data_IF_366035414259
#
_entry.id   IF_366035414259
#
_cell.length_a   1.000
_cell.length_b   1.000
_cell.length_c   1.000
_cell.angle_alpha   90.00
_cell.angle_beta   90.00
_cell.angle_gamma   90.00
#
_symmetry.space_group_name_H-M   'P 1'
#
loop_
_entity.id
_entity.type
_entity.pdbx_description
1 polymer ?
#
# COMPACT_ATOMS: atom_id res chain seq x y z
N UNK A 1 -27.03 13.79 -70.61
CA UNK A 1 -27.73 14.61 -69.93
C UNK A 1 -29.22 13.49 -70.22
N UNK A 2 -29.46 12.89 -69.04
CA UNK A 2 -29.31 13.48 -67.41
C UNK A 2 -29.23 12.37 -66.50
N UNK A 3 -28.39 12.53 -65.56
CA UNK A 3 -28.62 10.99 -65.22
C UNK A 3 -29.23 11.69 -63.11
N UNK A 4 -30.38 10.75 -63.01
CA UNK A 4 -30.95 10.86 -61.87
C UNK A 4 -30.39 9.27 -60.81
N UNK A 5 -29.85 9.41 -59.99
CA UNK A 5 -30.39 8.41 -59.24
C UNK A 5 -31.43 8.26 -58.09
N UNK A 6 -32.02 7.57 -57.49
CA UNK A 6 -32.84 7.34 -56.16
C UNK A 6 -31.52 7.10 -55.11
N UNK A 7 -31.60 7.83 -53.97
CA UNK A 7 -30.58 7.97 -53.25
C UNK A 7 -30.61 9.42 -52.07
N UNK A 8 -32.34 9.21 -51.85
CA UNK A 8 -32.24 10.77 -51.07
C UNK A 8 -33.57 10.78 -49.95
N UNK A 9 -34.62 9.10 -50.32
CA UNK A 9 -35.40 9.04 -49.38
C UNK A 9 -34.81 7.54 -48.64
N UNK A 10 -33.85 7.41 -48.38
CA UNK A 10 -33.03 6.31 -47.13
C UNK A 10 -32.13 6.81 -46.18
N UNK A 11 -31.90 8.73 -46.70
CA UNK A 11 -31.23 8.66 -46.06
C UNK A 11 -31.84 9.39 -44.68
N UNK A 12 -32.93 9.73 -44.45
CA UNK A 12 -33.95 10.44 -43.58
C UNK A 12 -34.41 9.74 -42.51
N UNK A 13 -34.24 8.42 -42.64
CA UNK A 13 -34.92 7.48 -41.17
C UNK A 13 -33.88 7.21 -40.22
N UNK A 14 -32.58 7.50 -40.39
CA UNK A 14 -31.04 6.95 -39.65
C UNK A 14 -30.61 7.90 -39.27
N UNK A 15 -31.34 9.06 -38.76
CA UNK A 15 -31.12 10.14 -37.57
C UNK A 15 -31.95 10.80 -36.69
N UNK A 16 -32.34 9.43 -35.95
CA UNK A 16 -33.01 9.28 -34.48
C UNK A 16 -32.82 8.10 -34.19
N UNK A 17 -32.35 8.45 -32.63
CA UNK A 17 -31.90 7.66 -31.98
C UNK A 17 -30.40 7.10 -31.76
N UNK A 18 -29.66 8.33 -31.11
CA UNK A 18 -28.00 7.84 -30.75
C UNK A 18 -28.78 7.67 -29.01
N UNK A 19 -28.44 6.94 -28.65
CA UNK A 19 -28.71 6.53 -27.20
C UNK A 19 -28.04 7.64 -26.10
N UNK A 20 -28.57 7.96 -25.86
CA UNK A 20 -28.04 8.73 -23.98
C UNK A 20 -26.95 8.10 -23.46
N UNK A 21 -25.96 8.80 -23.80
CA UNK A 21 -24.71 7.91 -22.84
C UNK A 21 -25.29 8.09 -21.41
N UNK A 22 -24.98 7.42 -20.66
CA UNK A 22 -25.20 7.77 -19.06
C UNK A 22 -24.72 8.87 -18.19
N UNK A 23 -25.32 9.26 -17.67
CA UNK A 23 -25.05 10.91 -16.98
C UNK A 23 -23.36 10.67 -16.54
N UNK A 24 -23.09 9.77 -15.61
CA UNK A 24 -21.80 9.12 -15.30
C UNK A 24 -20.49 8.98 -15.95
N UNK A 25 -20.76 9.05 -17.02
CA UNK A 25 -19.68 9.33 -18.56
C UNK A 25 -19.80 10.48 -19.25
N UNK A 26 -20.64 11.16 -19.32
CA UNK A 26 -20.60 12.85 -19.30
C UNK A 26 -20.14 13.74 -18.39
N UNK A 27 -20.54 13.49 -17.10
CA UNK A 27 -19.66 13.91 -15.98
C UNK A 27 -18.25 13.58 -16.13
N UNK A 28 -17.69 12.81 -16.64
CA UNK A 28 -16.18 11.89 -16.60
C UNK A 28 -15.67 12.88 -17.73
N UNK A 29 -16.38 12.92 -18.56
CA UNK A 29 -15.63 13.72 -20.39
C UNK A 29 -15.97 14.78 -19.96
N UNK A 30 -16.93 15.55 -18.80
CA UNK A 30 -16.59 16.79 -19.05
C UNK A 30 -15.67 16.93 -17.64
N UNK A 31 -15.45 16.30 -17.11
CA UNK A 31 -14.26 17.00 -15.87
C UNK A 31 -13.12 16.56 -16.27
N UNK A 32 -12.81 15.31 -17.02
CA UNK A 32 -11.62 15.23 -18.19
C UNK A 32 -11.04 16.43 -19.30
N UNK A 33 -12.56 16.43 -19.65
CA UNK A 33 -12.28 17.88 -20.64
C UNK A 33 -11.94 19.70 -19.92
N UNK A 34 -12.37 19.43 -18.69
CA UNK A 34 -12.42 20.86 -17.56
C UNK A 34 -10.79 20.96 -17.34
N UNK A 35 -10.37 19.35 -16.84
CA UNK A 35 -8.90 19.38 -16.21
C UNK A 35 -8.14 19.09 -17.38
N UNK A 36 -8.33 19.29 -18.88
CA UNK A 36 -7.23 19.00 -19.89
C UNK A 36 -7.33 20.71 -20.16
N UNK A 37 -8.46 21.34 -20.11
CA UNK A 37 -8.42 22.73 -20.16
C UNK A 37 -8.02 23.56 -19.67
N UNK A 38 -7.68 23.46 -18.18
CA UNK A 38 -7.12 24.04 -17.01
C UNK A 38 -5.53 23.46 -17.07
N UNK A 39 -5.55 22.60 -17.82
CA UNK A 39 -4.10 21.91 -17.83
C UNK A 39 -3.33 22.79 -19.11
N UNK A 40 -3.94 22.68 -20.48
CA UNK A 40 -3.57 23.87 -21.28
C UNK A 40 -3.43 24.98 -21.36
N UNK A 41 -4.37 25.75 -20.38
CA UNK A 41 -4.05 26.96 -20.18
C UNK A 41 -2.96 27.30 -18.86
N UNK A 42 -3.16 26.43 -18.22
CA UNK A 42 -1.80 26.94 -16.99
C UNK A 42 -0.49 26.77 -18.36
N UNK A 43 -0.81 25.85 -19.17
CA UNK A 43 0.58 25.24 -19.72
C UNK A 43 1.08 26.47 -21.11
N UNK A 44 -0.55 27.18 -21.57
CA UNK A 44 -0.02 28.29 -22.20
C UNK A 44 0.27 29.80 -21.50
N UNK A 45 0.27 29.64 -20.14
CA UNK A 45 0.72 31.07 -19.07
C UNK A 45 1.96 30.85 -19.07
N UNK A 46 2.79 29.43 -18.84
CA UNK A 46 3.91 29.21 -18.79
C UNK A 46 4.23 29.71 -19.52
N UNK A 47 3.97 29.48 -21.22
CA UNK A 47 4.90 29.14 -22.19
C UNK A 47 5.21 30.78 -22.73
N UNK A 48 4.30 31.34 -22.57
CA UNK A 48 3.28 32.87 -22.40
C UNK A 48 4.55 33.47 -21.49
N UNK A 49 4.50 33.66 -20.19
CA UNK A 49 5.62 33.68 -19.23
C UNK A 49 7.43 33.36 -19.95
N UNK A 50 7.49 32.38 -20.45
CA UNK A 50 8.69 31.50 -20.70
C UNK A 50 9.12 32.18 -21.88
N UNK A 51 8.13 32.82 -23.19
CA UNK A 51 8.38 33.17 -24.73
C UNK A 51 8.71 34.94 -24.47
N UNK A 52 8.16 35.45 -23.26
CA UNK A 52 8.39 36.70 -23.32
C UNK A 52 9.70 37.33 -22.25
N UNK A 53 9.73 35.94 -21.37
CA UNK A 53 11.69 36.10 -20.51
C UNK A 53 12.73 36.01 -21.69
N UNK A 54 12.13 35.14 -22.79
CA UNK A 54 12.87 34.08 -23.83
C UNK A 54 13.26 35.38 -25.05
N UNK A 55 12.42 36.41 -25.26
CA UNK A 55 12.65 37.04 -26.16
C UNK A 55 13.32 38.42 -25.66
N UNK A 56 13.18 38.66 -24.17
CA UNK A 56 14.09 39.73 -23.75
C UNK A 56 15.66 39.31 -23.94
N UNK A 57 15.70 38.24 -22.92
CA UNK A 57 17.07 37.24 -23.34
C UNK A 57 17.60 37.21 -24.24
N UNK A 58 17.08 36.78 -25.38
CA UNK A 58 17.30 36.77 -27.05
C UNK A 58 18.08 38.16 -27.47
N UNK A 59 17.69 39.36 -27.43
CA UNK A 59 18.30 40.06 -27.44
C UNK A 59 19.61 40.79 -26.98
N UNK A 60 20.08 40.26 -25.66
CA UNK A 60 21.08 40.69 -24.98
C UNK A 60 22.30 39.03 -25.05
N UNK A 61 22.04 38.05 -25.85
CA UNK A 61 22.50 36.69 -26.10
C UNK A 61 23.45 36.81 -27.00
N UNK A 62 23.27 37.43 -28.04
CA UNK A 62 24.00 37.15 -29.58
C UNK A 62 25.83 37.36 -29.41
N UNK A 63 26.33 38.24 -28.89
CA UNK A 63 27.56 38.59 -28.17
C UNK A 63 28.68 37.52 -27.40
N UNK A 64 27.70 36.62 -26.55
CA UNK A 64 28.60 36.26 -25.40
C UNK A 64 28.11 34.14 -25.47
N UNK A 65 27.72 33.80 -26.58
CA UNK A 65 27.94 32.57 -26.58
C UNK A 65 29.24 31.45 -27.06
N UNK A 66 29.86 32.08 -27.83
CA UNK A 66 31.04 31.19 -28.09
C UNK A 66 32.24 31.26 -27.51
N UNK A 67 32.17 31.31 -26.24
CA UNK A 67 33.27 31.36 -25.22
C UNK A 67 33.44 31.35 -23.74
N UNK A 68 32.00 30.11 -22.89
CA UNK A 68 32.32 29.99 -22.01
C UNK A 68 31.91 28.21 -21.59
N UNK A 69 33.07 27.43 -22.45
CA UNK A 69 33.78 26.27 -21.95
C UNK A 69 34.60 26.64 -20.43
N UNK A 70 33.76 27.30 -19.40
CA UNK A 70 35.08 27.61 -18.50
C UNK A 70 34.65 26.52 -17.25
N UNK A 71 35.92 25.87 -17.97
CA UNK A 71 36.08 24.36 -16.68
C UNK A 71 36.14 24.76 -15.28
N UNK A 72 34.47 24.29 -14.60
CA UNK A 72 34.02 24.68 -13.59
C UNK A 72 35.10 24.15 -12.06
N UNK A 73 35.71 24.84 -11.25
CA UNK A 73 36.51 24.34 -10.20
C UNK A 73 35.71 22.66 -9.94
N UNK A 74 36.85 22.06 -9.26
CA UNK A 74 35.93 20.48 -9.02
C UNK A 74 35.31 20.76 -7.74
N UNK A 75 35.38 21.22 -6.45
CA UNK A 75 34.90 21.17 -5.57
C UNK A 75 33.31 21.58 -5.98
N UNK A 76 33.33 22.98 -7.09
CA UNK A 76 32.05 23.24 -7.34
C UNK A 76 30.98 22.39 -7.95
N UNK A 77 31.87 21.52 -9.07
CA UNK A 77 31.43 20.54 -9.52
C UNK A 77 30.90 19.20 -8.70
N UNK A 78 31.78 18.86 -7.59
CA UNK A 78 31.10 18.57 -6.72
C UNK A 78 29.91 18.50 -5.53
N UNK A 79 29.89 19.70 -5.29
CA UNK A 79 28.85 20.70 -4.76
C UNK A 79 27.33 20.36 -5.76
N UNK A 80 27.42 20.97 -6.74
CA UNK A 80 26.84 20.92 -8.03
C UNK A 80 25.90 19.31 -8.23
N UNK A 81 26.72 18.30 -7.93
CA UNK A 81 26.02 16.89 -8.00
C UNK A 81 25.71 16.84 -6.97
N UNK A 82 26.31 16.51 -5.73
CA UNK A 82 25.37 16.64 -4.56
C UNK A 82 24.22 16.85 -4.11
N UNK A 83 24.19 18.44 -4.85
CA UNK A 83 22.69 18.88 -5.16
C UNK A 83 21.77 18.56 -6.08
N UNK A 84 22.29 17.48 -7.05
CA UNK A 84 21.25 16.93 -7.61
C UNK A 84 19.93 16.00 -7.19
N UNK A 85 18.87 16.17 -7.40
CA UNK A 85 17.98 15.59 -6.78
C UNK A 85 17.94 13.58 -6.63
N UNK A 86 18.50 13.59 -8.07
CA UNK A 86 18.96 12.29 -8.52
C UNK A 86 19.68 11.68 -7.00
N UNK A 87 20.70 12.38 -6.96
CA UNK A 87 21.66 11.75 -6.14
C UNK A 87 21.14 11.71 -4.60
N UNK A 88 21.00 12.76 -4.36
CA UNK A 88 19.98 13.18 -2.86
C UNK A 88 18.85 11.77 -2.60
N UNK A 89 18.01 11.54 -3.40
CA UNK A 89 16.99 9.89 -3.85
C UNK A 89 18.19 9.05 -3.56
N UNK A 90 19.29 8.62 -4.83
CA UNK A 90 19.98 7.16 -4.30
C UNK A 90 20.62 7.22 -3.07
N UNK A 91 21.04 8.50 -2.58
CA UNK A 91 21.47 8.42 -1.08
C UNK A 91 20.67 8.07 0.06
N UNK A 92 19.71 8.85 -0.27
CA UNK A 92 18.36 8.46 0.73
C UNK A 92 17.91 6.79 0.83
N UNK A 93 17.74 6.28 -0.78
CA UNK A 93 17.71 5.15 -1.14
C UNK A 93 18.67 4.14 0.15
N UNK A 94 19.88 4.30 -0.44
CA UNK A 94 20.69 3.79 0.04
C UNK A 94 21.03 3.58 1.63
N UNK A 95 20.61 4.64 2.43
CA UNK A 95 20.58 4.73 3.49
C UNK A 95 19.39 4.02 4.53
N UNK A 96 18.36 3.89 3.34
CA UNK A 96 17.12 3.28 4.33
C UNK A 96 17.49 1.63 3.48
N UNK A 97 18.30 1.31 3.14
CA UNK A 97 18.10 -0.26 2.75
C UNK A 97 19.79 -0.26 3.66
N UNK A 98 20.38 0.01 4.27
CA UNK A 98 21.59 -0.01 4.99
C UNK A 98 20.64 0.17 6.13
N UNK A 99 19.70 0.79 6.90
CA UNK A 99 18.83 0.73 7.94
C UNK A 99 17.89 -0.46 8.06
N UNK A 100 17.10 -0.97 6.88
CA UNK A 100 16.82 -2.12 6.96
C UNK A 100 17.47 -3.18 7.17
N UNK A 101 18.95 -3.56 6.88
CA UNK A 101 20.04 -4.37 6.95
C UNK A 101 20.00 -4.60 8.55
N UNK A 102 20.24 -3.20 9.01
CA UNK A 102 20.95 -3.31 10.62
C UNK A 102 19.63 -3.78 11.12
N UNK A 103 18.56 -2.93 11.11
CA UNK A 103 17.22 -3.65 11.82
C UNK A 103 17.14 -4.84 11.71
N UNK A 104 16.98 -5.81 10.59
CA UNK A 104 16.91 -7.33 10.54
C UNK A 104 18.19 -7.90 11.74
N UNK A 105 19.28 -7.35 11.37
CA UNK A 105 19.94 -8.32 12.03
C UNK A 105 19.99 -7.82 13.69
N UNK A 106 19.50 -6.70 14.28
CA UNK A 106 18.80 -7.17 15.34
C UNK A 106 17.63 -7.56 15.98
N UNK A 107 16.83 -7.19 14.75
CA UNK A 107 15.98 -8.56 15.13
C UNK A 107 15.68 -10.08 15.09
N UNK A 108 16.49 -10.01 14.36
CA UNK A 108 16.37 -11.71 14.54
C UNK A 108 18.20 -12.23 15.24
N UNK A 109 18.94 -11.63 15.27
CA UNK A 109 19.67 -11.86 16.53
C UNK A 109 19.44 -11.63 17.80
N UNK A 110 20.14 -12.41 18.71
CA UNK A 110 20.03 -12.24 20.59
C UNK A 110 20.32 -10.61 20.72
N UNK A 111 18.87 -10.42 21.44
CA UNK A 111 18.89 -9.12 22.00
C UNK A 111 19.03 -9.25 23.48
N UNK A 112 20.18 -8.93 23.61
CA UNK A 112 20.53 -8.29 25.31
C UNK A 112 19.72 -7.43 25.97
N UNK A 113 19.89 -7.01 27.46
CA UNK A 113 19.33 -6.10 28.20
C UNK A 113 19.52 -4.54 27.61
N UNK A 114 20.76 -4.56 27.31
CA UNK A 114 21.12 -3.03 27.45
C UNK A 114 21.15 -2.92 25.56
N UNK A 115 20.69 -1.97 25.09
CA UNK A 115 20.78 -1.81 23.38
C UNK A 115 22.23 -2.17 22.68
N UNK A 116 22.34 -2.59 21.91
CA UNK A 116 24.02 -2.97 21.24
C UNK A 116 23.46 -1.78 20.34
N UNK A 117 25.21 -1.28 20.06
CA UNK A 117 25.63 -0.24 19.06
C UNK A 117 24.91 0.12 17.84
N UNK A 118 24.44 -1.44 16.90
CA UNK A 118 23.85 -1.08 16.53
C UNK A 118 22.35 -0.97 16.63
N UNK A 119 22.05 -1.49 17.44
CA UNK A 119 20.41 -1.13 17.65
C UNK A 119 20.42 0.79 18.08
N UNK A 120 21.60 1.22 18.42
CA UNK A 120 21.56 2.53 18.60
C UNK A 120 21.45 3.57 17.69
N UNK A 121 21.81 2.70 16.92
CA UNK A 121 22.04 3.24 15.14
C UNK A 121 20.73 3.05 14.51
N UNK A 122 19.85 2.70 14.53
CA UNK A 122 18.68 2.25 14.63
C UNK A 122 17.48 2.91 15.19
N UNK A 123 17.57 2.94 16.17
CA UNK A 123 17.02 3.83 17.25
C UNK A 123 17.25 5.35 17.10
N UNK A 124 18.56 6.04 17.01
CA UNK A 124 18.99 7.43 15.84
C UNK A 124 18.20 7.53 15.18
N UNK A 125 18.19 6.48 14.17
CA UNK A 125 17.28 6.85 12.46
C UNK A 125 16.22 7.02 12.74
N UNK A 126 15.52 6.28 13.45
CA UNK A 126 14.13 6.29 13.31
C UNK A 126 13.63 7.32 14.74
N UNK A 127 14.10 8.32 15.60
CA UNK A 127 14.00 9.31 16.06
C UNK A 127 13.97 10.26 15.32
N UNK A 128 15.35 10.28 14.63
CA UNK A 128 15.74 11.83 13.86
C UNK A 128 14.36 11.43 12.49
N UNK A 129 14.06 10.28 12.08
CA UNK A 129 12.83 10.65 10.98
C UNK A 129 11.74 11.12 11.55
N UNK A 130 11.20 10.35 12.61
CA UNK A 130 10.11 11.44 13.78
C UNK A 130 10.44 13.00 13.55
N UNK A 131 11.63 13.23 14.32
CA UNK A 131 12.36 15.15 14.17
C UNK A 131 11.93 15.37 12.46
N UNK A 132 12.09 14.80 11.72
CA UNK A 132 11.86 15.10 10.11
C UNK A 132 10.66 15.21 9.97
N UNK A 133 9.80 14.04 10.45
CA UNK A 133 8.02 14.51 10.50
C UNK A 133 7.27 15.59 10.97
N UNK A 134 7.93 15.87 12.29
CA UNK A 134 7.50 16.85 13.13
C UNK A 134 8.40 18.11 12.07
N UNK A 135 8.94 18.48 11.75
CA UNK A 135 8.86 19.26 10.99
C UNK A 135 8.41 19.90 9.82
N UNK A 136 8.20 18.61 9.79
CA UNK A 136 7.30 18.31 7.85
C UNK A 136 5.64 18.63 8.25
N UNK A 137 5.33 18.69 9.28
CA UNK A 137 4.19 19.43 10.04
C UNK A 137 4.24 21.22 10.17
N UNK A 138 5.17 21.38 10.56
CA UNK A 138 5.71 22.33 10.95
C UNK A 138 5.97 23.76 10.04
N UNK A 139 6.34 23.11 8.78
CA UNK A 139 6.70 23.59 7.60
C UNK A 139 5.33 24.18 6.82
N UNK A 140 4.30 23.21 6.63
CA UNK A 140 2.72 22.92 6.27
C UNK A 140 2.36 24.48 6.54
N UNK A 141 1.30 25.16 5.03
CA UNK A 141 1.14 26.24 4.65
C UNK A 141 0.29 26.97 5.85
N UNK A 142 -0.90 26.48 6.35
CA UNK A 142 -2.04 26.80 7.03
C UNK A 142 -1.43 27.37 8.48
N UNK A 143 -1.44 28.63 8.77
CA UNK A 143 -1.34 29.33 10.34
C UNK A 143 -1.68 28.62 11.61
N UNK A 144 -2.73 27.53 11.74
CA UNK A 144 -3.53 27.26 12.76
C UNK A 144 -2.69 25.82 12.81
N UNK A 145 -2.03 25.04 14.00
CA UNK A 145 -1.37 23.76 14.06
C UNK A 145 -2.79 23.05 13.66
N UNK A 146 -3.68 23.05 14.49
CA UNK A 146 -5.05 21.85 14.04
C UNK A 146 -4.99 21.75 12.61
N UNK A 147 -5.01 22.45 12.16
CA UNK A 147 -4.94 22.70 10.58
C UNK A 147 -3.99 22.03 9.64
N UNK A 148 -2.86 22.18 10.21
CA UNK A 148 -1.52 21.64 9.84
C UNK A 148 -1.45 20.34 9.95
N UNK A 149 -1.87 19.75 11.08
CA UNK A 149 -2.12 18.42 11.31
C UNK A 149 -2.94 17.57 10.76
N UNK A 150 -4.77 18.37 10.47
CA UNK A 150 -5.28 17.69 9.57
C UNK A 150 -4.69 17.57 8.52
N UNK A 151 -4.39 18.33 7.72
CA UNK A 151 -3.52 18.63 6.40
C UNK A 151 -2.90 17.36 6.01
N UNK A 152 -1.68 17.43 6.97
CA UNK A 152 -1.07 16.70 7.15
C UNK A 152 -1.53 15.11 6.80
N UNK A 153 -2.41 14.77 7.87
CA UNK A 153 -2.97 13.15 8.35
C UNK A 153 -3.48 13.12 7.04
N UNK A 154 -4.08 13.69 5.87
CA UNK A 154 -5.15 13.41 4.77
C UNK A 154 -3.61 11.88 3.83
N UNK A 155 -2.83 12.17 4.22
CA UNK A 155 -1.84 11.45 3.20
C UNK A 155 -1.87 9.83 3.47
N UNK A 156 -2.27 8.75 3.39
CA UNK A 156 -1.89 7.56 3.19
C UNK A 156 -0.57 7.21 4.27
N UNK A 157 0.31 7.62 3.79
CA UNK A 157 2.17 7.30 4.25
C UNK A 157 2.29 8.28 5.53
N UNK A 158 1.56 9.39 5.49
CA UNK A 158 2.27 10.08 6.77
C UNK A 158 1.72 9.45 7.83
N UNK A 159 -0.29 9.27 7.97
CA UNK A 159 -1.05 8.64 9.16
C UNK A 159 0.28 7.17 9.20
N UNK A 160 0.78 5.92 8.23
CA UNK A 160 1.49 5.05 8.74
C UNK A 160 2.83 5.37 9.27
N UNK A 161 3.31 6.10 8.58
CA UNK A 161 4.90 6.70 9.29
C UNK A 161 4.60 7.10 11.28
N UNK A 162 3.38 8.06 10.99
CA UNK A 162 2.93 8.38 12.61
C UNK A 162 3.18 7.16 13.17
N UNK A 163 2.01 6.35 12.69
CA UNK A 163 1.58 4.81 13.31
C UNK A 163 2.91 3.87 13.58
N UNK A 164 3.67 4.18 13.02
CA UNK A 164 5.13 2.67 13.15
C UNK A 164 5.96 3.62 13.93
N UNK A 165 6.08 5.18 13.84
CA UNK A 165 7.43 5.73 14.94
C UNK A 165 6.28 5.52 16.72
N UNK A 166 5.37 5.68 16.47
CA UNK A 166 4.81 5.46 17.51
C UNK A 166 4.51 3.71 18.40
N UNK A 167 4.24 3.03 17.58
CA UNK A 167 4.61 1.42 17.57
C UNK A 167 6.17 1.11 18.24
N UNK A 168 6.93 1.88 17.51
CA UNK A 168 8.40 1.75 18.05
C UNK A 168 8.50 2.35 19.12
N UNK A 169 8.73 3.65 19.44
CA UNK A 169 8.97 4.61 20.72
C UNK A 169 8.10 3.65 21.86
N UNK A 170 6.88 2.68 21.93
CA UNK A 170 6.36 2.17 22.91
C UNK A 170 7.07 0.81 22.92
N UNK A 171 7.39 -0.55 22.15
CA UNK A 171 8.13 -1.12 21.67
C UNK A 171 9.59 -0.85 22.49
N UNK A 172 10.11 0.37 22.30
CA UNK A 172 11.52 0.45 22.90
C UNK A 172 11.24 0.75 24.22
N UNK A 173 10.38 1.47 25.13
CA UNK A 173 10.10 1.90 26.21
C UNK A 173 10.17 0.53 27.45
N UNK A 174 8.89 -0.66 26.49
CA UNK A 174 9.03 -1.69 26.95
C UNK A 174 10.13 -2.97 26.72
N UNK A 175 10.94 -2.65 25.84
CA UNK A 175 12.37 -3.12 26.06
C UNK A 175 13.43 -2.98 27.12
N UNK A 176 13.10 -1.69 27.62
CA UNK A 176 14.15 -1.03 28.53
C UNK A 176 13.48 -1.81 29.97
N UNK A 177 12.28 -2.18 30.31
CA UNK A 177 11.83 -2.89 31.40
C UNK A 177 12.72 -4.30 31.77
N UNK A 178 12.66 -4.35 32.74
CA UNK A 178 12.68 -6.08 33.56
C UNK A 178 11.84 -6.97 32.42
N UNK A 179 12.23 -8.18 32.43
CA UNK A 179 11.10 -9.41 32.25
C UNK A 179 10.17 -9.56 32.89
N UNK A 180 8.84 -9.48 32.36
CA UNK A 180 8.76 -10.01 31.22
C UNK A 180 8.25 -9.05 30.23
N UNK A 181 8.32 -7.95 30.69
CA UNK A 181 7.81 -6.71 29.93
C UNK A 181 8.81 -6.42 28.35
N UNK A 182 10.52 -6.95 28.82
CA UNK A 182 11.32 -6.99 27.83
C UNK A 182 10.97 -8.12 26.20
N UNK A 183 9.64 -9.01 27.05
CA UNK A 183 9.71 -9.90 25.69
C UNK A 183 8.58 -8.90 24.85
N UNK A 184 7.42 -8.58 25.61
CA UNK A 184 6.66 -7.57 24.91
C UNK A 184 7.42 -6.95 23.91
N UNK A 185 8.11 -6.15 24.57
CA UNK A 185 9.22 -5.17 23.56
C UNK A 185 9.39 -5.51 22.02
N UNK A 186 10.61 -6.65 22.66
CA UNK A 186 11.35 -7.47 21.19
C UNK A 186 10.00 -8.24 20.11
N UNK A 187 8.93 -8.45 20.70
CA UNK A 187 7.58 -8.99 19.79
C UNK A 187 7.42 -7.62 19.29
N UNK A 188 7.39 -6.21 20.11
CA UNK A 188 6.66 -5.17 18.96
C UNK A 188 7.93 -4.56 17.78
N UNK A 189 9.10 -4.87 17.98
CA UNK A 189 9.90 -4.80 17.43
C UNK A 189 10.21 -5.78 16.15
N UNK A 190 9.64 -6.96 16.54
CA UNK A 190 9.35 -8.19 15.43
C UNK A 190 8.77 -7.58 14.59
N UNK A 191 7.25 -7.08 14.57
CA UNK A 191 6.44 -6.66 13.76
C UNK A 191 6.60 -5.60 13.38
N UNK A 192 6.89 -4.57 13.79
CA UNK A 192 7.51 -3.02 13.69
C UNK A 192 8.66 -3.06 12.21
N UNK A 193 9.37 -4.18 12.23
CA UNK A 193 10.31 -4.14 10.73
C UNK A 193 9.11 -4.08 9.90
N UNK A 194 7.92 -4.61 9.58
CA UNK A 194 7.13 -4.60 8.74
C UNK A 194 6.67 -3.74 7.99
N UNK A 195 6.08 -2.98 9.11
CA UNK A 195 5.75 -1.73 8.43
C UNK A 195 7.23 -1.09 7.47
N UNK A 196 8.55 -0.76 7.96
CA UNK A 196 9.40 -0.01 7.57
C UNK A 196 9.87 -0.65 5.71
N UNK A 197 9.63 -2.05 5.79
CA UNK A 197 9.36 -3.02 4.78
C UNK A 197 8.48 -2.18 3.85
N UNK A 198 7.05 -2.13 3.94
CA UNK A 198 5.82 -1.86 3.39
C UNK A 198 6.50 0.02 2.92
N UNK A 199 7.24 0.84 4.03
CA UNK A 199 7.69 2.16 3.32
C UNK A 199 8.29 2.25 2.08
N UNK A 200 9.08 1.00 1.81
CA UNK A 200 9.94 0.56 1.03
C UNK A 200 9.26 1.11 -0.37
N UNK A 201 7.99 0.77 -0.15
CA UNK A 201 6.71 0.45 -1.21
C UNK A 201 6.73 1.90 -2.04
N UNK A 202 6.67 2.90 -0.94
CA UNK A 202 6.89 4.50 -1.39
C UNK A 202 8.28 4.85 -2.19
N UNK A 203 9.26 4.24 -1.98
CA UNK A 203 10.61 4.89 -2.22
C UNK A 203 10.44 3.81 -3.77
N UNK A 204 9.78 2.86 -4.24
CA UNK A 204 9.57 2.46 -5.36
C UNK A 204 8.91 3.36 -5.85
N UNK A 205 7.62 3.57 -5.72
CA UNK A 205 6.56 4.37 -5.97
C UNK A 205 7.54 5.58 -6.95
N UNK A 206 8.47 6.02 -6.89
CA UNK A 206 9.17 6.92 -7.50
C UNK A 206 10.04 6.82 -8.66
N UNK A 207 10.09 5.29 -9.15
CA UNK A 207 10.62 4.75 -10.08
C UNK A 207 9.53 4.86 -11.25
N UNK A 208 10.00 4.96 -12.51
CA UNK A 208 9.21 5.18 -13.89
C UNK A 208 8.62 3.97 -13.86
N UNK A 209 8.83 2.69 -14.01
CA UNK A 209 8.28 1.56 -13.78
C UNK A 209 7.52 1.02 -12.81
N UNK A 210 8.01 0.80 -11.60
CA UNK A 210 7.55 0.38 -10.27
C UNK A 210 6.11 1.24 -9.71
N UNK A 211 6.15 2.63 -10.02
CA UNK A 211 5.49 3.73 -9.54
C UNK A 211 3.77 3.46 -9.73
N UNK A 212 3.66 3.08 -10.86
CA UNK A 212 1.91 2.85 -11.35
C UNK A 212 1.67 1.33 -11.08
N UNK A 213 2.36 0.70 -10.81
CA UNK A 213 1.74 -0.95 -9.61
C UNK A 213 1.56 -0.49 -8.66
N UNK A 214 2.69 0.36 -7.64
CA UNK A 214 1.90 0.56 -6.39
C UNK A 214 0.95 1.21 -6.20
N UNK A 215 1.08 2.15 -7.34
CA UNK A 215 -0.51 3.02 -7.12
C UNK A 215 -1.75 2.18 -7.59
N UNK A 216 -1.31 0.98 -8.41
CA UNK A 216 -2.65 0.19 -8.54
C UNK A 216 -3.03 -0.65 -7.63
N UNK A 217 -2.55 -1.49 -6.76
CA UNK A 217 -2.30 -1.96 -5.35
C UNK A 217 -3.10 -0.78 -4.37
N UNK A 218 -2.99 -0.12 -4.17
CA UNK A 218 -3.52 1.00 -3.32
C UNK A 218 -4.44 0.93 -3.97
N UNK A 219 -5.12 1.61 -5.10
CA UNK A 219 -6.95 1.42 -5.58
C UNK A 219 -7.53 0.39 -5.25
N UNK A 220 -6.66 -0.73 -5.80
CA UNK A 220 -7.41 -2.10 -5.75
C UNK A 220 -7.83 -2.56 -4.95
N UNK A 221 -7.14 -2.31 -3.46
CA UNK A 221 -7.39 -2.81 -1.98
C UNK A 221 -8.95 -2.22 -1.76
N UNK A 222 -9.03 -0.64 -1.98
CA UNK A 222 -10.44 -0.12 -1.78
C UNK A 222 -11.66 -0.91 -1.71
N UNK A 223 -11.62 -1.42 -3.22
CA UNK A 223 -12.67 -2.41 -3.86
C UNK A 223 -12.23 -3.92 -3.62
N UNK A 224 -11.65 -4.37 -3.04
CA UNK A 224 -11.15 -5.92 -2.06
C UNK A 224 -11.72 -5.76 -1.17
N UNK A 225 -12.20 -4.46 0.02
CA UNK A 225 -12.59 -3.61 1.17
C UNK A 225 -14.09 -4.72 1.24
N UNK A 226 -15.04 -4.18 0.06
CA UNK A 226 -16.31 -4.73 0.09
C UNK A 226 -16.73 -6.06 -0.17
N UNK A 227 -15.41 -7.04 -0.56
CA UNK A 227 -15.14 -8.30 -1.53
C UNK A 227 -14.87 -8.93 0.17
N UNK A 228 -14.00 -8.77 1.07
CA UNK A 228 -13.68 -8.79 2.07
C UNK A 228 -14.63 -8.92 3.23
N UNK A 229 -15.49 -8.32 3.23
CA UNK A 229 -17.02 -7.87 4.09
C UNK A 229 -17.62 -9.18 3.62
N UNK A 230 -18.25 -9.06 2.63
CA UNK A 230 -18.98 -10.55 1.98
C UNK A 230 -18.36 -12.20 2.54
N UNK A 231 -16.52 -12.04 2.01
CA UNK A 231 -16.49 -13.37 2.62
C UNK A 231 -15.94 -13.70 4.17
N UNK A 232 -16.10 -12.52 4.89
CA UNK A 232 -16.14 -12.33 6.71
C UNK A 232 -17.63 -13.33 6.81
N UNK A 233 -18.45 -12.57 6.38
CA UNK A 233 -20.19 -13.34 6.39
C UNK A 233 -20.32 -14.34 6.01
N UNK A 234 -19.33 -15.19 4.85
CA UNK A 234 -20.18 -16.61 4.58
C UNK A 234 -18.51 -16.95 5.69
N UNK A 235 -17.77 -16.93 5.81
CA UNK A 235 -16.67 -17.18 6.50
C UNK A 235 -17.34 -17.66 8.02
N UNK A 236 -17.90 -16.86 8.57
CA UNK A 236 -18.59 -16.53 10.33
C UNK A 236 -19.85 -17.08 10.20
N UNK A 237 -20.24 -17.69 9.24
CA UNK A 237 -21.65 -18.06 9.18
C UNK A 237 -21.23 -20.13 9.30
N UNK A 238 -20.03 -20.25 8.46
CA UNK A 238 -19.62 -21.53 8.50
C UNK A 238 -19.46 -21.97 9.76
N UNK A 239 -18.06 -20.82 10.37
CA UNK A 239 -17.54 -20.86 11.28
C UNK A 239 -18.26 -20.99 12.91
N UNK A 240 -19.05 -21.16 13.10
CA UNK A 240 -19.86 -20.34 14.35
C UNK A 240 -20.61 -21.84 14.21
N UNK A 241 -21.02 -22.24 13.18
CA UNK A 241 -21.92 -23.66 13.16
C UNK A 241 -21.40 -24.86 13.23
N UNK A 242 -19.63 -25.01 12.62
CA UNK A 242 -18.61 -25.72 12.68
C UNK A 242 -18.69 -25.88 14.44
N UNK A 243 -18.20 -24.87 14.94
CA UNK A 243 -17.30 -24.45 16.02
C UNK A 243 -18.54 -25.52 16.77
N UNK A 244 -19.74 -24.91 16.82
CA UNK A 244 -21.33 -24.87 17.71
C UNK A 244 -21.07 -26.70 17.79
N UNK A 245 -20.84 -27.46 16.38
CA UNK A 245 -21.70 -28.56 16.51
C UNK A 245 -20.72 -29.67 16.56
N UNK A 246 -19.21 -29.05 16.47
CA UNK A 246 -17.72 -30.42 16.80
C UNK A 246 -17.93 -29.99 18.41
N UNK A 247 -18.15 -28.73 19.04
CA UNK A 247 -17.43 -29.04 20.71
C UNK A 247 -18.55 -28.09 21.34
N UNK A 248 -20.08 -28.86 21.66
CA UNK A 248 -20.74 -28.06 22.27
C UNK A 248 -20.85 -27.84 23.76
N UNK A 249 -19.65 -28.62 24.42
CA UNK A 249 -19.68 -28.16 25.70
C UNK A 249 -18.14 -27.62 26.11
N UNK A 250 -18.40 -25.79 25.88
CA UNK A 250 -17.57 -25.68 25.59
C UNK A 250 -17.06 -23.81 26.45
N UNK A 251 -16.50 -23.72 27.23
CA UNK A 251 -16.69 -22.64 28.59
C UNK A 251 -16.35 -21.16 27.16
N UNK A 252 -16.94 -19.97 27.46
CA UNK A 252 -17.03 -19.16 27.22
C UNK A 252 -14.87 -18.71 26.90
N UNK A 253 -14.80 -18.30 26.32
CA UNK A 253 -13.25 -17.99 26.03
C UNK A 253 -12.40 -17.46 24.67
N UNK A 254 -11.87 -16.80 24.50
CA UNK A 254 -10.97 -16.45 23.56
C UNK A 254 -10.30 -16.96 22.44
N UNK A 255 -10.34 -18.40 22.91
CA UNK A 255 -10.15 -19.44 22.31
C UNK A 255 -11.28 -20.01 21.00
N UNK A 256 -12.55 -19.85 21.62
CA UNK A 256 -13.49 -20.32 21.21
C UNK A 256 -13.53 -19.12 19.68
N UNK A 257 -13.54 -17.74 20.29
CA UNK A 257 -13.00 -16.71 19.25
C UNK A 257 -12.05 -17.08 17.99
N UNK A 258 -11.03 -17.26 18.33
CA UNK A 258 -9.93 -17.74 17.23
C UNK A 258 -10.33 -18.90 16.41
N UNK A 259 -11.15 -19.65 17.12
CA UNK A 259 -11.28 -21.25 17.13
C UNK A 259 -12.47 -21.45 15.61
N UNK A 260 -13.57 -20.07 15.83
CA UNK A 260 -14.57 -20.15 14.86
C UNK A 260 -13.97 -19.00 13.42
N UNK A 261 -12.66 -18.47 13.68
CA UNK A 261 -12.10 -17.65 12.35
C UNK A 261 -10.90 -19.10 12.01
N UNK A 262 -10.15 -19.50 12.57
CA UNK A 262 -8.94 -19.57 12.40
C UNK A 262 -9.25 -20.64 11.29
N UNK A 263 -9.63 -22.20 11.24
CA UNK A 263 -9.87 -23.19 10.24
C UNK A 263 -10.56 -22.73 9.04
N UNK A 264 -11.24 -21.90 9.23
CA UNK A 264 -12.57 -21.60 7.78
C UNK A 264 -11.42 -20.86 6.87
N UNK A 265 -10.91 -19.60 7.15
CA UNK A 265 -9.82 -19.07 7.19
C UNK A 265 -8.87 -19.47 6.02
N UNK A 266 -8.12 -20.21 6.60
CA UNK A 266 -7.03 -21.37 5.77
C UNK A 266 -8.00 -22.13 4.66
N UNK A 267 -9.14 -22.85 4.91
CA UNK A 267 -10.28 -23.62 3.78
C UNK A 267 -9.87 -22.41 2.41
N UNK A 268 -9.92 -21.23 3.08
CA UNK A 268 -9.84 -20.38 1.70
C UNK A 268 -8.68 -20.46 1.35
N UNK A 269 -7.68 -21.07 1.23
CA UNK A 269 -6.34 -20.95 0.29
C UNK A 269 -6.06 -22.51 0.29
N UNK A 270 -7.07 -23.11 0.25
CA UNK A 270 -6.84 -24.51 0.07
C UNK A 270 -6.27 -25.99 0.97
N UNK A 271 -6.58 -25.40 2.45
CA UNK A 271 -6.06 -25.94 3.92
C UNK A 271 -7.57 -27.16 3.96
N UNK A 272 -7.54 -28.03 3.39
CA UNK A 272 -9.47 -28.77 3.53
C UNK A 272 -9.46 -29.26 5.00
N UNK A 273 -7.86 -29.49 5.59
CA UNK A 273 -8.22 -30.25 7.28
C UNK A 273 -8.97 -31.90 6.94
N UNK A 274 -8.70 -32.62 5.69
CA UNK A 274 -9.23 -33.69 5.54
C UNK A 274 -9.39 -34.97 6.67
N UNK A 275 -8.15 -35.26 7.38
CA UNK A 275 -8.32 -35.67 8.92
C UNK A 275 -9.92 -35.47 9.90
N UNK A 276 -10.28 -34.07 9.92
CA UNK A 276 -11.22 -33.21 10.86
C UNK A 276 -12.46 -33.12 10.15
N UNK A 277 -12.79 -33.71 9.19
CA UNK A 277 -14.12 -33.86 8.00
C UNK A 277 -14.95 -34.88 8.93
N UNK A 278 -14.69 -36.30 8.78
CA UNK A 278 -15.25 -36.57 9.70
C UNK A 278 -14.16 -38.10 10.89
N UNK A 279 -13.70 -37.74 11.49
CA UNK A 279 -12.76 -38.65 12.31
C UNK A 279 -14.17 -39.30 13.02
N UNK A 280 -13.28 -41.02 13.28
CA UNK A 280 -13.60 -41.99 13.62
C UNK A 280 -14.30 -41.98 14.91
N UNK A 281 -15.64 -42.20 15.25
CA UNK A 281 -15.93 -42.55 16.48
C UNK A 281 -16.86 -43.46 16.85
N UNK A 282 -17.37 -43.68 18.26
CA UNK A 282 -17.75 -44.53 18.36
C UNK A 282 -17.24 -46.23 19.23
N UNK A 283 -17.21 -47.25 18.77
CA UNK A 283 -16.90 -48.25 18.94
C UNK A 283 -15.41 -48.76 19.04
N UNK A 284 -14.57 -49.23 19.99
CA UNK A 284 -13.11 -49.28 20.00
C UNK A 284 -13.09 -49.91 18.90
N UNK A 285 -11.90 -49.90 17.91
CA UNK A 285 -11.01 -50.61 16.52
C UNK A 285 -9.61 -51.05 17.45
N UNK A 286 -9.87 -52.55 16.93
CA UNK A 286 -8.31 -53.12 17.27
C UNK A 286 -7.61 -52.94 16.01
N UNK A 287 -6.37 -52.44 16.13
CA UNK A 287 -5.77 -52.05 14.92
C UNK A 287 -4.81 -53.33 14.75
N UNK A 288 -4.14 -53.83 13.51
CA UNK A 288 -4.06 -55.39 12.79
C UNK A 288 -2.77 -55.12 13.69
N UNK A 289 -2.10 -54.55 14.64
CA UNK A 289 -0.92 -54.86 15.84
C UNK A 289 -1.45 -55.47 17.26
N UNK A 290 -3.17 -55.56 16.85
CA UNK A 290 -3.87 -56.21 18.54
C UNK A 290 -3.77 -55.27 19.37
N UNK A 291 -3.62 -54.00 18.90
CA UNK A 291 -3.70 -52.77 20.16
C UNK A 291 -5.15 -52.28 20.01
N UNK A 292 -5.79 -52.44 20.85
CA UNK A 292 -7.07 -51.48 21.31
C UNK A 292 -7.30 -49.63 21.34
N UNK A 293 -7.76 -49.30 20.49
CA UNK A 293 -7.60 -47.75 20.40
C UNK A 293 -9.19 -47.59 20.29
N UNK A 294 -9.08 -46.43 21.76
CA UNK A 294 -10.52 -46.37 22.29
C UNK A 294 -10.38 -44.72 21.38
N UNK A 295 -11.91 -45.18 20.90
CA UNK A 295 -12.31 -43.91 19.94
C UNK A 295 -13.39 -42.95 20.99
N UNK A 296 -13.57 -41.63 20.91
CA UNK A 296 -14.49 -40.89 21.32
C UNK A 296 -15.78 -41.10 20.57
N UNK A 297 -16.69 -40.47 21.85
CA UNK A 297 -17.75 -40.82 21.86
C UNK A 297 -18.42 -40.11 20.44
N UNK A 298 -19.37 -40.49 20.00
CA UNK A 298 -19.93 -39.63 18.41
C UNK A 298 -20.69 -38.59 19.05
N UNK A 299 -20.86 -37.61 18.49
CA UNK A 299 -21.02 -35.95 18.71
C UNK A 299 -22.07 -35.84 17.78
N UNK A 300 -23.15 -36.01 18.48
CA UNK A 300 -24.64 -35.25 17.79
C UNK A 300 -24.78 -35.10 16.47
N UNK A 301 -25.24 -34.41 15.71
CA UNK A 301 -24.95 -33.92 14.14
C UNK A 301 -23.97 -33.42 13.91
N UNK A 302 -22.30 -34.41 13.87
CA UNK A 302 -21.56 -34.20 13.21
C UNK A 302 -21.48 -34.26 11.73
N UNK A 303 -22.38 -35.41 11.19
CA UNK A 303 -22.61 -35.90 9.61
C UNK A 303 -23.05 -34.54 9.24
N UNK A 304 -23.57 -33.69 9.59
CA UNK A 304 -23.85 -32.06 9.02
C UNK A 304 -22.59 -31.50 8.42
N UNK A 305 -21.44 -31.18 9.30
CA UNK A 305 -20.47 -30.60 9.03
C UNK A 305 -20.02 -30.66 7.97
N UNK A 306 -19.65 -32.15 7.16
CA UNK A 306 -19.42 -32.15 5.80
C UNK A 306 -19.98 -31.77 4.78
N UNK A 307 -21.40 -31.74 5.34
CA UNK A 307 -21.93 -30.83 4.31
C UNK A 307 -21.85 -30.01 4.11
N UNK A 308 -22.35 -28.59 5.50
CA UNK A 308 -21.93 -27.57 5.32
C UNK A 308 -20.48 -27.15 4.88
N UNK A 309 -19.73 -27.85 5.17
CA UNK A 309 -18.47 -27.37 4.81
C UNK A 309 -17.97 -27.93 2.52
N UNK A 310 -18.90 -28.78 2.70
CA UNK A 310 -19.04 -28.59 1.00
C UNK A 310 -19.81 -27.67 0.53
N UNK A 311 -20.88 -27.61 0.81
CA UNK A 311 -21.40 -25.58 0.32
C UNK A 311 -20.42 -24.27 0.78
N UNK A 312 -19.68 -24.38 1.78
CA UNK A 312 -18.98 -23.36 2.12
C UNK A 312 -17.64 -23.18 0.93
N UNK A 313 -17.05 -24.65 0.94
CA UNK A 313 -16.17 -24.93 -0.02
C UNK A 313 -16.32 -24.02 -1.70
N UNK A 314 -17.23 -24.47 -1.99
CA UNK A 314 -18.25 -24.42 -3.02
C UNK A 314 -18.86 -22.79 -3.32
N UNK A 315 -19.04 -21.69 -2.38
CA UNK A 315 -19.56 -20.33 -2.26
C UNK A 315 -18.15 -19.52 -2.82
N UNK A 316 -17.25 -19.85 -1.17
CA UNK A 316 -15.85 -19.36 -1.18
C UNK A 316 -14.82 -19.37 -2.50
N UNK A 317 -14.62 -20.91 -2.44
CA UNK A 317 -13.62 -20.63 -3.25
C UNK A 317 -13.97 -21.09 -4.90
N UNK A 318 -15.10 -21.45 -5.39
CA UNK A 318 -15.78 -21.76 -6.84
C UNK A 318 -16.37 -19.96 -6.46
N UNK A 319 -17.44 -19.45 -6.76
CA UNK A 319 -18.31 -18.75 -6.59
C UNK A 319 -17.24 -17.21 -6.02
N UNK A 320 -17.06 -16.90 -5.09
CA UNK A 320 -16.27 -15.67 -4.50
C UNK A 320 -14.93 -15.61 -4.68
N UNK A 321 -13.95 -16.61 -4.59
CA UNK A 321 -12.45 -16.44 -5.01
C UNK A 321 -12.40 -15.54 -6.53
N UNK A 322 -13.08 -16.37 -7.43
CA UNK A 322 -13.08 -16.54 -8.68
C UNK A 322 -13.93 -15.01 -9.35
N UNK A 323 -15.21 -13.98 -8.60
CA UNK A 323 -15.68 -13.67 -8.91
C UNK A 323 -14.58 -12.14 -8.82
N UNK A 324 -13.87 -12.22 -7.33
CA UNK A 324 -12.80 -11.36 -6.70
C UNK A 324 -11.99 -11.35 -7.96
N UNK A 325 -11.43 -12.59 -8.72
CA UNK A 325 -9.85 -12.67 -9.62
C UNK A 325 -10.82 -11.77 -10.46
N UNK A 326 -12.20 -11.64 -11.27
CA UNK A 326 -12.84 -11.19 -12.12
C UNK A 326 -13.12 -9.97 -12.28
N UNK A 327 -13.39 -9.05 -10.83
CA UNK A 327 -13.55 -8.00 -10.08
C UNK A 327 -11.83 -6.92 -10.46
N UNK A 328 -10.98 -7.85 -10.12
CA UNK A 328 -9.83 -7.27 -9.84
C UNK A 328 -9.23 -7.00 -11.29
N UNK A 329 -9.15 -8.40 -11.89
CA UNK A 329 -9.10 -8.15 -13.75
C UNK A 329 -9.63 -6.79 -14.49
N UNK A 330 -10.99 -6.66 -14.23
CA UNK A 330 -11.44 -5.31 -14.58
C UNK A 330 -11.19 -4.18 -14.15
N UNK A 331 -10.76 -4.18 -12.66
CA UNK A 331 -10.32 -3.06 -11.97
C UNK A 331 -8.64 -2.41 -12.78
N UNK A 332 -7.96 -3.61 -12.74
CA UNK A 332 -7.12 -3.46 -13.51
C UNK A 332 -6.53 -2.93 -14.69
N UNK A 333 -7.48 -3.24 -15.76
CA UNK A 333 -7.77 -2.91 -16.87
C UNK A 333 -8.11 -1.22 -16.43
N UNK A 334 -8.99 -1.00 -16.26
CA UNK A 334 -9.29 0.95 -15.52
C UNK A 334 -8.23 1.49 -14.97
N UNK A 335 -7.78 0.52 -13.91
CA UNK A 335 -6.53 1.76 -13.11
C UNK A 335 -5.56 1.49 -14.05
N UNK A 336 -5.17 0.69 -14.93
CA UNK A 336 -4.01 0.82 -15.70
C UNK A 336 -4.23 1.76 -17.06
N UNK A 337 -5.45 2.41 -17.26
CA UNK A 337 -5.30 3.48 -18.17
C UNK A 337 -5.16 4.61 -17.45
N UNK A 338 -5.83 4.94 -16.27
CA UNK A 338 -5.72 5.92 -15.25
C UNK A 338 -4.27 6.46 -14.27
N UNK A 339 -3.12 5.33 -14.43
CA UNK A 339 -1.97 5.09 -13.26
C UNK A 339 -0.93 5.51 -13.82
N UNK A 340 -1.43 5.34 -15.65
CA UNK A 340 0.36 6.19 -15.76
C UNK A 340 0.24 7.70 -16.04
N UNK A 341 -1.17 8.28 -16.38
CA UNK A 341 -1.49 9.73 -16.10
C UNK A 341 -1.37 10.21 -14.83
N UNK A 342 -1.51 10.07 -13.86
CA UNK A 342 -1.57 9.65 -12.49
C UNK A 342 0.01 9.78 -11.73
N UNK A 343 0.54 9.21 -11.94
CA UNK A 343 2.04 8.67 -11.80
C UNK A 343 2.68 9.74 -12.62
N UNK A 344 2.60 10.29 -13.58
CA UNK A 344 2.96 11.13 -13.93
C UNK A 344 3.22 12.60 -13.39
N UNK A 345 1.90 13.01 -12.57
CA UNK A 345 1.29 14.00 -12.20
C UNK A 345 2.16 14.22 -10.40
N UNK A 346 2.05 12.99 -10.07
CA UNK A 346 2.56 12.69 -8.62
C UNK A 346 4.17 12.71 -8.73
N UNK A 347 4.96 12.22 -9.67
CA UNK A 347 6.39 12.37 -10.12
C UNK A 347 7.33 13.62 -9.79
N UNK A 348 5.72 14.36 -10.79
CA UNK A 348 6.18 16.15 -10.88
C UNK A 348 6.44 16.41 -9.10
N UNK A 349 5.16 16.35 -8.49
CA UNK A 349 4.63 16.68 -7.18
C UNK A 349 6.32 16.42 -6.63
N UNK A 350 6.67 14.93 -6.53
CA UNK A 350 7.76 14.47 -5.93
C UNK A 350 8.89 15.10 -5.98
N UNK A 351 9.14 15.53 -7.26
CA UNK A 351 10.70 16.17 -7.53
C UNK A 351 10.28 17.48 -7.46
N UNK A 352 9.29 17.79 -7.12
CA UNK A 352 9.46 19.53 -6.51
C UNK A 352 9.93 19.73 -5.02
N UNK A 353 9.14 18.71 -4.59
CA UNK A 353 9.40 18.41 -2.63
C UNK A 353 10.94 18.17 -2.36
N UNK A 354 11.66 17.09 -3.70
CA UNK A 354 13.21 17.01 -3.02
C UNK A 354 13.58 18.00 -3.79
N UNK A 355 13.27 18.74 -4.70
CA UNK A 355 14.00 20.13 -4.49
C UNK A 355 13.75 21.76 -3.65
N UNK A 356 13.06 21.58 -2.91
CA UNK A 356 13.05 22.34 -1.57
C UNK A 356 13.65 21.27 -0.20
N UNK A 357 13.98 19.82 0.07
CA UNK A 357 14.58 18.79 0.88
C UNK A 357 16.15 19.63 0.74
N UNK A 358 16.67 19.20 2.08
CA UNK A 358 18.07 19.24 2.33
C UNK A 358 18.69 18.21 1.98
N UNK A 359 19.95 18.55 1.84
CA UNK A 359 20.23 17.79 1.15
C UNK A 359 21.05 16.23 1.60
N UNK A 360 21.22 16.50 3.30
CA UNK A 360 21.41 14.85 3.63
C UNK A 360 20.36 14.45 4.27
N UNK A 361 20.39 13.28 4.24
CA UNK A 361 19.50 12.07 5.10
C UNK A 361 19.14 11.96 6.34
N UNK A 362 18.00 11.66 7.28
CA UNK A 362 18.17 12.21 8.81
C UNK A 362 19.17 11.83 9.91
N UNK A 363 19.97 11.08 9.69
CA UNK A 363 21.19 11.11 10.52
C UNK A 363 22.25 11.95 10.57
N UNK A 364 22.21 12.41 9.07
CA UNK A 364 23.18 13.37 9.02
C UNK A 364 22.71 15.10 8.90
N UNK A 365 21.24 15.13 8.75
CA UNK A 365 20.94 16.81 8.88
C UNK A 365 20.89 17.48 9.85
N UNK A 366 21.08 16.83 11.06
CA UNK A 366 21.17 17.14 12.67
C UNK A 366 22.15 18.36 13.14
N UNK A 367 23.32 18.03 12.06
CA UNK A 367 24.79 19.12 12.49
C UNK A 367 24.91 20.02 11.59
N UNK A 368 23.56 20.47 10.61
CA UNK A 368 24.15 21.56 9.78
C UNK A 368 22.91 22.35 9.82
N UNK A 369 22.28 22.95 11.14
CA UNK A 369 21.53 24.26 11.80
C UNK A 369 22.79 24.75 12.70
#
# INVERSE_FOLDING_TARGET
>A
MSYMPQDQDTYLQEKEEEPEKPANEKEEEDMEFTVRSYCETQYNSVAMLGKVSTEASRKKGVGEVQNRHRLIPMGRKIYEFYNAPIVKFWFHTMAYVAYLMLFNYIVLVKMDLWPSPQEWIVIAYIFTNGIEKMREILMSEPGKLLQKVKVWLQEYWNITDLMAILIFSVGMVLRLQEPPLMSYGRVIYCVNIIYWYIRLLDIFGVNKYLGPYVMMIGKMMIDMMYFVIIMLVVLMSFGVARQAILNPNEDPSWMLARNIFFMPYWMIYGEVFADQIDPPCGQNITTEDGHVVALPPCKTGAWIVPAIMACYLLVANILLVNLLIAVFNNTFFEVKSISNQVWKFQRYQLIMTFYERPILPPPSSSSVT
#
